data_IF_713009668166
#
_entry.id   IF_713009668166
#
_cell.length_a   1.000
_cell.length_b   1.000
_cell.length_c   1.000
_cell.angle_alpha   90.00
_cell.angle_beta   90.00
_cell.angle_gamma   90.00
#
_symmetry.space_group_name_H-M   'P 1'
#
loop_
_entity.id
_entity.type
_entity.pdbx_description
1 polymer ?
#
# COMPACT_ATOMS: atom_id res chain seq x y z
N UNK A 1 27.21 -10.71 -29.90
CA UNK A 1 27.54 -8.87 -29.71
C UNK A 1 27.00 -8.94 -28.23
N UNK A 2 27.99 -7.97 -27.76
CA UNK A 2 27.47 -7.60 -25.74
C UNK A 2 25.98 -7.22 -26.00
N UNK A 3 25.31 -7.80 -24.74
CA UNK A 3 24.13 -7.07 -25.05
C UNK A 3 24.53 -5.73 -24.14
N UNK A 4 23.68 -4.49 -24.75
CA UNK A 4 23.98 -3.24 -24.02
C UNK A 4 22.36 -3.28 -22.96
N UNK A 5 22.34 -2.31 -21.89
CA UNK A 5 20.86 -2.02 -21.16
C UNK A 5 20.75 -0.59 -21.31
N UNK A 6 19.87 -0.04 -21.42
CA UNK A 6 19.51 1.26 -21.00
C UNK A 6 18.62 1.16 -19.91
N UNK A 7 17.99 2.35 -19.17
CA UNK A 7 17.27 2.59 -18.35
C UNK A 7 16.59 3.18 -18.84
N UNK A 8 15.29 2.60 -18.99
CA UNK A 8 13.84 3.83 -19.17
C UNK A 8 13.21 4.38 -18.11
N UNK A 9 13.19 4.19 -17.03
CA UNK A 9 12.78 5.19 -16.27
C UNK A 9 13.46 4.12 -14.56
N UNK A 10 13.62 5.42 -13.81
CA UNK A 10 14.02 5.21 -12.14
C UNK A 10 13.98 6.40 -11.08
N UNK A 11 12.39 6.02 -10.72
CA UNK A 11 12.11 6.84 -9.89
C UNK A 11 12.46 6.73 -8.64
N UNK A 12 12.18 7.41 -7.59
CA UNK A 12 12.58 7.18 -5.99
C UNK A 12 12.30 5.71 -5.47
N UNK A 13 10.79 5.53 -6.13
CA UNK A 13 10.00 4.44 -5.62
C UNK A 13 10.04 3.18 -6.30
N UNK A 14 9.34 2.28 -6.09
CA UNK A 14 9.43 0.66 -6.59
C UNK A 14 8.44 0.56 -7.75
N UNK A 15 9.11 1.03 -8.92
CA UNK A 15 7.83 0.16 -10.20
C UNK A 15 7.66 -1.42 -9.82
N UNK A 16 6.29 -1.54 -9.82
CA UNK A 16 5.54 -2.88 -9.32
C UNK A 16 4.79 -3.65 -10.61
N UNK A 17 4.36 -2.80 -11.46
CA UNK A 17 3.20 -3.07 -12.69
C UNK A 17 3.57 -2.11 -13.82
N UNK A 18 3.81 -2.79 -14.76
CA UNK A 18 3.73 -2.45 -16.23
C UNK A 18 3.33 -2.93 -17.76
N UNK A 19 2.72 -2.34 -18.28
CA UNK A 19 2.30 -2.65 -20.01
C UNK A 19 3.09 -2.22 -20.81
N UNK A 20 2.93 -3.06 -21.68
CA UNK A 20 3.59 -1.98 -22.86
C UNK A 20 2.88 -2.35 -24.14
N UNK A 21 2.45 -1.33 -25.27
CA UNK A 21 1.69 -1.36 -26.90
C UNK A 21 2.64 -2.53 -27.25
N UNK A 22 1.75 -3.16 -28.70
CA UNK A 22 1.76 -4.32 -28.80
C UNK A 22 3.07 -3.85 -30.13
N UNK A 23 3.02 -2.41 -30.55
CA UNK A 23 4.12 -1.76 -31.50
C UNK A 23 5.57 -1.49 -30.55
N UNK A 24 5.19 -1.27 -29.00
CA UNK A 24 6.49 -1.45 -27.92
C UNK A 24 6.37 0.44 -28.29
N UNK A 25 5.61 0.95 -29.14
CA UNK A 25 5.41 2.58 -28.83
C UNK A 25 5.29 3.23 -27.27
N UNK A 26 4.46 2.42 -26.92
CA UNK A 26 3.83 2.58 -25.38
C UNK A 26 4.06 2.12 -24.42
N UNK A 27 4.50 2.62 -22.98
CA UNK A 27 4.62 2.23 -22.06
C UNK A 27 3.83 2.75 -21.34
N UNK A 28 2.99 2.10 -20.06
CA UNK A 28 2.48 2.43 -18.98
C UNK A 28 2.51 1.62 -17.90
N UNK A 29 2.37 2.42 -16.83
CA UNK A 29 3.67 1.58 -15.55
C UNK A 29 2.86 1.99 -14.49
N UNK A 30 3.34 1.80 -12.99
CA UNK A 30 3.01 1.84 -11.41
C UNK A 30 4.04 2.01 -10.52
N UNK A 31 4.20 3.05 -9.92
CA UNK A 31 4.96 3.24 -9.20
C UNK A 31 4.32 3.23 -7.49
N UNK A 32 5.29 2.28 -6.67
CA UNK A 32 4.81 2.08 -4.93
C UNK A 32 4.77 3.21 -4.18
N UNK A 33 4.26 3.75 -4.14
CA UNK A 33 4.09 5.78 -3.49
C UNK A 33 4.03 5.33 -2.06
N UNK A 34 4.76 4.83 -0.94
CA UNK A 34 4.92 5.29 0.15
C UNK A 34 3.17 3.97 0.30
N UNK A 35 3.21 2.46 -0.35
CA UNK A 35 2.49 1.83 -0.20
C UNK A 35 1.07 1.91 -1.22
N UNK A 36 0.71 3.38 -2.01
CA UNK A 36 -0.14 3.38 -2.90
C UNK A 36 -0.12 3.61 -4.14
N UNK A 37 -0.24 2.89 -5.17
CA UNK A 37 -0.25 3.36 -6.44
C UNK A 37 -0.38 4.95 -7.09
N UNK A 38 0.53 4.95 -7.81
CA UNK A 38 0.35 5.92 -8.65
C UNK A 38 0.95 5.79 -9.82
N UNK A 39 -0.13 5.79 -11.57
CA UNK A 39 0.07 5.86 -12.70
C UNK A 39 0.50 6.39 -13.74
N UNK A 40 1.71 6.32 -14.56
CA UNK A 40 2.20 6.82 -15.36
C UNK A 40 2.31 5.97 -16.81
N UNK A 41 2.67 7.23 -17.72
CA UNK A 41 2.47 6.10 -18.73
C UNK A 41 3.53 7.97 -20.27
N UNK A 42 4.11 6.88 -21.18
CA UNK A 42 5.32 7.69 -22.03
C UNK A 42 5.04 6.97 -23.42
N UNK A 43 5.20 7.46 -23.89
CA UNK A 43 5.52 7.39 -25.60
C UNK A 43 7.38 6.84 -25.46
N UNK A 44 7.55 5.87 -25.82
CA UNK A 44 8.94 5.39 -25.64
C UNK A 44 9.92 6.31 -26.75
N UNK A 45 9.40 6.18 -27.63
CA UNK A 45 9.75 6.66 -29.40
C UNK A 45 10.29 8.32 -29.14
N UNK A 46 9.86 9.01 -28.44
CA UNK A 46 9.35 10.38 -28.78
C UNK A 46 9.99 10.50 -27.24
N UNK A 47 9.94 9.58 -26.42
CA UNK A 47 9.84 10.31 -24.52
C UNK A 47 9.56 10.79 -24.19
N UNK A 48 7.67 11.32 -24.53
CA UNK A 48 7.05 11.88 -24.14
C UNK A 48 5.71 11.42 -23.11
N UNK A 49 5.95 11.76 -22.10
CA UNK A 49 4.69 11.56 -21.12
C UNK A 49 3.17 11.51 -21.63
N UNK A 50 2.28 10.00 -21.75
CA UNK A 50 0.75 10.73 -22.03
C UNK A 50 0.47 10.80 -20.26
N UNK A 51 -1.26 11.50 -20.65
CA UNK A 51 -1.99 11.62 -19.48
C UNK A 51 -2.11 10.45 -18.65
N UNK A 52 -2.24 10.18 -17.50
CA UNK A 52 -2.70 9.23 -17.08
C UNK A 52 -4.14 9.73 -15.91
N UNK A 53 -4.99 8.98 -15.21
CA UNK A 53 -5.96 9.72 -14.35
C UNK A 53 -4.94 9.71 -12.88
N UNK A 54 -5.41 10.79 -12.53
CA UNK A 54 -5.07 10.72 -10.64
C UNK A 54 -5.95 9.54 -9.97
N UNK A 55 -4.90 8.80 -9.60
CA UNK A 55 -6.05 7.80 -8.70
C UNK A 55 -6.31 8.27 -7.55
N UNK A 56 -7.67 7.67 -6.99
CA UNK A 56 -7.39 7.91 -5.74
C UNK A 56 -7.45 6.94 -4.89
N UNK A 57 -6.82 7.23 -3.64
CA UNK A 57 -5.74 6.06 -2.76
C UNK A 57 -6.33 4.69 -2.65
N UNK A 58 -5.08 3.72 -3.46
CA UNK A 58 -5.53 2.33 -3.48
C UNK A 58 -4.51 1.96 -4.26
N UNK A 59 -4.07 0.70 -4.71
CA UNK A 59 -2.96 -0.20 -5.07
C UNK A 59 -3.55 -0.41 -6.51
N UNK A 60 -2.55 -0.97 -7.60
CA UNK A 60 -2.95 -1.57 -8.78
C UNK A 60 -2.39 -2.52 -8.44
N UNK A 61 -3.19 -3.81 -8.53
CA UNK A 61 -2.70 -5.38 -8.20
C UNK A 61 -2.50 -5.62 -10.04
N UNK A 62 -2.78 -5.80 -11.24
CA UNK A 62 -2.96 -5.57 -12.63
C UNK A 62 -2.92 -4.69 -13.55
N UNK A 63 -2.34 -4.68 -14.56
CA UNK A 63 -2.90 -3.80 -15.84
C UNK A 63 -2.56 -4.48 -17.23
N UNK A 64 -3.06 -4.15 -18.31
CA UNK A 64 -2.90 -4.52 -20.00
C UNK A 64 -3.65 -3.68 -20.74
N UNK A 65 -2.64 -3.05 -21.80
CA UNK A 65 -3.40 -2.42 -22.84
C UNK A 65 -4.13 -2.89 -23.41
N UNK A 66 -5.28 -2.78 -24.24
CA UNK A 66 -5.59 -3.11 -25.74
C UNK A 66 -4.78 -3.43 -26.64
N UNK A 67 -5.21 -4.41 -27.70
CA UNK A 67 -4.40 -4.30 -28.63
C UNK A 67 -3.68 -2.97 -29.38
N UNK A 68 -4.96 -2.21 -29.88
CA UNK A 68 -4.22 -0.61 -30.25
C UNK A 68 -4.06 0.59 -29.46
N UNK A 69 -3.80 -0.04 -27.96
CA UNK A 69 -2.80 0.94 -26.97
C UNK A 69 -3.99 2.38 -27.07
N UNK A 70 -6.06 2.43 -27.12
CA UNK A 70 -6.43 3.01 -26.63
C UNK A 70 -6.80 3.16 -25.58
N UNK A 71 -6.95 2.35 -24.85
CA UNK A 71 -7.53 1.33 -23.67
C UNK A 71 -6.30 0.88 -22.53
N UNK A 72 -6.74 1.14 -21.18
CA UNK A 72 -5.67 0.66 -20.35
C UNK A 72 -7.18 0.16 -19.23
N UNK A 73 -6.94 -1.55 -19.12
CA UNK A 73 -7.40 -1.99 -18.19
C UNK A 73 -6.51 -2.27 -16.91
N UNK A 74 -7.13 -1.84 -15.44
CA UNK A 74 -6.68 -2.07 -14.33
C UNK A 74 -7.35 -2.68 -13.45
N UNK A 75 -6.90 -3.38 -12.68
CA UNK A 75 -7.34 -4.37 -11.49
C UNK A 75 -6.34 -3.54 -10.42
N UNK A 76 -7.90 -2.76 -9.65
CA UNK A 76 -7.50 -1.85 -8.96
C UNK A 76 -8.64 -2.09 -7.30
N UNK A 77 -7.43 -1.89 -6.36
CA UNK A 77 -8.26 -2.02 -4.65
C UNK A 77 -7.76 -1.25 -4.16
N UNK A 78 -8.45 -0.17 -3.24
CA UNK A 78 -9.08 0.62 -2.28
C UNK A 78 -9.23 0.37 -1.02
N UNK A 79 -9.13 1.11 0.15
CA UNK A 79 -9.21 0.98 1.40
C UNK A 79 -10.72 0.88 1.41
N UNK A 80 -11.90 1.27 0.95
CA UNK A 80 -13.23 1.60 0.87
C UNK A 80 -13.65 0.41 -0.12
N UNK A 81 -13.05 -0.43 -1.00
CA UNK A 81 -13.90 -1.34 -2.17
C UNK A 81 -12.18 -2.36 -2.20
N UNK A 82 -12.99 -3.81 -2.24
CA UNK A 82 -12.38 -5.39 -2.98
C UNK A 82 -11.71 -5.08 -4.01
N UNK A 83 -10.98 -5.69 -4.58
CA UNK A 83 -10.36 -4.93 -5.91
C UNK A 83 -11.17 -5.60 -7.37
N UNK A 84 -11.42 -4.35 -7.84
CA UNK A 84 -12.32 -4.53 -9.00
C UNK A 84 -11.77 -3.70 -10.50
N UNK A 85 -12.16 -4.30 -11.67
CA UNK A 85 -12.05 -4.06 -13.02
C UNK A 85 -12.13 -2.41 -13.07
N UNK A 86 -11.29 -1.79 -13.83
CA UNK A 86 -11.16 -0.73 -14.63
C UNK A 86 -10.96 -0.35 -15.70
N UNK A 87 -11.65 0.03 -16.75
CA UNK A 87 -10.97 1.09 -17.86
C UNK A 87 -10.57 2.16 -17.77
N UNK A 88 -9.70 2.60 -18.35
CA UNK A 88 -8.96 3.91 -18.58
C UNK A 88 -8.79 4.23 -20.17
N UNK A 89 -9.83 5.79 -21.17
CA UNK A 89 -9.31 6.04 -21.79
C UNK A 89 -7.95 6.31 -21.67
N UNK A 90 -7.17 6.34 -22.64
CA UNK A 90 -6.09 7.14 -23.09
C UNK A 90 -5.67 8.55 -23.57
N UNK A 91 -7.15 8.63 -24.36
CA UNK A 91 -7.30 9.82 -25.03
C UNK A 91 -7.77 11.17 -24.04
N UNK A 92 -8.69 10.29 -23.15
CA UNK A 92 -8.90 11.38 -21.79
C UNK A 92 -8.56 11.52 -20.65
N UNK A 93 -7.97 10.38 -20.16
CA UNK A 93 -7.37 9.99 -18.93
C UNK A 93 -8.73 9.63 -17.91
N UNK A 94 -10.08 9.68 -18.83
CA UNK A 94 -11.16 8.94 -17.83
C UNK A 94 -11.20 7.21 -17.50
N UNK A 95 -11.51 7.42 -16.25
CA UNK A 95 -11.54 6.02 -15.96
C UNK A 95 -12.74 5.52 -15.85
N UNK A 96 -13.87 3.95 -16.00
CA UNK A 96 -15.06 3.83 -15.63
C UNK A 96 -14.74 2.65 -14.85
N UNK A 97 -15.69 2.31 -14.26
CA UNK A 97 -15.68 0.70 -13.50
C UNK A 97 -16.38 0.16 -13.92
N UNK A 98 -15.72 -1.58 -14.01
CA UNK A 98 -16.42 -2.32 -15.37
C UNK A 98 -16.95 -3.76 -14.09
N UNK A 99 -16.56 -3.96 -13.25
CA UNK A 99 -17.11 -4.63 -12.32
C UNK A 99 -18.08 -4.50 -11.16
N UNK A 100 -18.27 -5.07 -10.51
CA UNK A 100 -19.12 -5.20 -9.01
C UNK A 100 -18.77 -6.11 -7.64
N UNK A 101 -17.28 -5.94 -7.61
CA UNK A 101 -16.66 -6.67 -6.65
C UNK A 101 -17.39 -6.37 -4.84
N UNK A 102 -18.72 -5.39 -4.44
CA UNK A 102 -18.77 -5.05 -3.34
C UNK A 102 -20.55 -5.41 -3.23
N UNK A 103 -20.79 -6.69 -3.38
CA UNK A 103 -22.30 -7.58 -3.43
C UNK A 103 -22.77 -7.31 -2.14
N UNK A 104 -22.24 -6.99 -0.95
CA UNK A 104 -22.75 -7.00 0.18
C UNK A 104 -24.44 -5.64 0.38
N UNK A 105 -24.14 -4.63 -0.94
CA UNK A 105 -24.94 -3.70 -0.61
C UNK A 105 -24.20 -2.35 0.40
N UNK A 106 -23.13 -2.35 0.81
CA UNK A 106 -22.39 -1.68 1.52
C UNK A 106 -22.27 -0.17 0.90
N UNK A 107 -22.81 1.06 1.03
CA UNK A 107 -22.31 2.15 0.37
C UNK A 107 -20.68 2.25 0.69
N UNK A 108 -19.95 2.66 0.07
CA UNK A 108 -18.55 2.56 -0.09
C UNK A 108 -17.98 3.65 0.75
N UNK A 109 -18.64 5.15 0.67
CA UNK A 109 -18.61 5.84 1.30
C UNK A 109 -18.69 6.42 2.99
N UNK A 110 -19.14 4.81 3.74
CA UNK A 110 -19.25 4.93 4.90
C UNK A 110 -18.01 3.79 5.52
N UNK A 111 -17.40 4.04 4.57
CA UNK A 111 -15.62 3.05 4.63
C UNK A 111 -14.57 4.05 5.03
N UNK A 112 -13.77 3.86 5.38
CA UNK A 112 -12.44 5.13 6.23
C UNK A 112 -11.43 4.60 5.20
N UNK A 113 -10.54 6.00 5.11
CA UNK A 113 -9.48 5.74 4.22
C UNK A 113 -8.67 6.10 5.62
N UNK A 114 -7.50 5.54 4.96
CA UNK A 114 -6.23 5.75 6.04
C UNK A 114 -5.43 6.92 5.74
N UNK A 115 -4.87 7.16 6.99
CA UNK A 115 -3.80 8.86 6.42
C UNK A 115 -2.42 7.78 6.63
N UNK A 116 -1.48 8.35 5.14
CA UNK A 116 -0.07 7.80 5.69
C UNK A 116 0.86 8.74 7.27
N UNK A 117 0.99 8.04 7.78
CA UNK A 117 1.71 8.41 8.69
C UNK A 117 3.32 8.26 8.84
N UNK A 118 4.36 8.89 9.74
CA UNK A 118 5.49 8.56 10.28
C UNK A 118 5.85 8.70 11.12
N UNK A 119 6.28 7.73 12.75
CA UNK A 119 6.51 8.18 14.10
C UNK A 119 8.06 7.54 14.09
N UNK A 120 8.53 7.99 14.48
CA UNK A 120 10.56 8.09 15.28
C UNK A 120 10.39 6.71 15.96
N UNK A 121 11.20 6.18 15.65
CA UNK A 121 11.94 4.58 16.27
C UNK A 121 13.24 4.97 16.87
N UNK A 122 13.85 4.64 17.81
CA UNK A 122 14.67 4.56 18.43
C UNK A 122 15.78 4.57 18.13
N UNK A 123 16.02 4.46 16.93
CA UNK A 123 17.62 4.94 16.13
C UNK A 123 17.23 5.98 15.21
N UNK A 124 16.28 7.02 15.36
CA UNK A 124 15.71 8.24 14.85
C UNK A 124 15.23 7.91 13.37
N UNK A 125 15.07 6.81 13.01
CA UNK A 125 14.70 6.68 11.93
C UNK A 125 12.75 6.37 11.96
N UNK A 126 12.27 7.32 10.76
CA UNK A 126 10.53 7.48 10.72
C UNK A 126 9.93 6.15 10.09
N UNK A 127 9.23 5.76 10.15
CA UNK A 127 8.45 4.33 10.53
C UNK A 127 7.55 4.74 9.61
N UNK A 128 7.06 4.33 8.13
CA UNK A 128 5.76 4.71 7.51
C UNK A 128 4.59 4.02 8.42
N UNK A 129 3.49 4.16 8.29
CA UNK A 129 2.39 3.60 8.89
C UNK A 129 1.11 3.61 8.24
N UNK A 130 0.16 3.02 8.00
CA UNK A 130 -1.43 3.77 7.32
C UNK A 130 -2.23 3.74 9.17
N UNK A 131 -2.50 5.01 9.25
CA UNK A 131 -3.38 5.36 10.54
C UNK A 131 -4.99 4.92 10.37
N UNK A 132 -5.67 4.00 10.18
CA UNK A 132 -7.40 4.28 10.33
C UNK A 132 -7.89 4.82 11.83
N UNK A 133 -8.12 6.09 11.71
CA UNK A 133 -9.07 6.56 12.83
C UNK A 133 -10.81 6.13 12.75
N UNK A 134 -11.28 5.61 13.48
CA UNK A 134 -12.67 5.29 13.42
C UNK A 134 -13.60 6.97 13.67
N UNK A 135 -15.12 6.72 13.33
CA UNK A 135 -15.76 8.03 13.59
C UNK A 135 -15.95 8.24 14.74
N UNK A 136 -15.14 9.14 15.42
CA UNK A 136 -14.55 9.45 17.07
C UNK A 136 -15.73 10.49 17.23
N UNK A 137 -15.79 10.22 18.88
CA UNK A 137 -17.27 11.43 19.29
C UNK A 137 -15.91 11.96 19.98
N UNK A 138 -15.89 13.42 20.52
CA UNK A 138 -14.81 14.16 21.31
C UNK A 138 -15.37 13.77 22.81
N UNK A 139 -13.60 14.03 23.19
CA UNK A 139 -13.90 13.34 24.70
C UNK A 139 -13.65 11.89 24.88
N UNK A 140 -13.82 10.86 23.50
CA UNK A 140 -13.77 9.61 23.93
C UNK A 140 -12.35 8.66 23.42
N UNK A 141 -12.13 7.79 24.06
CA UNK A 141 -10.78 7.74 23.70
C UNK A 141 -11.47 6.12 23.52
N UNK A 142 -10.66 5.47 22.52
CA UNK A 142 -10.84 4.13 21.49
C UNK A 142 -9.83 2.84 21.41
N UNK A 143 -10.32 1.74 21.42
CA UNK A 143 -9.48 0.31 21.08
C UNK A 143 -8.15 0.52 19.96
N UNK A 144 -6.96 0.44 19.73
CA UNK A 144 -6.41 0.44 18.51
C UNK A 144 -6.18 -1.01 18.72
N UNK A 145 -5.92 -1.68 17.37
CA UNK A 145 -5.63 -2.50 16.69
C UNK A 145 -4.03 -2.30 15.92
N UNK A 146 -3.17 -2.27 16.52
CA UNK A 146 -1.76 -2.36 16.17
C UNK A 146 -1.52 -3.63 14.99
N UNK A 147 -1.46 -3.51 13.63
CA UNK A 147 -1.72 -4.70 12.69
C UNK A 147 -0.33 -4.57 12.14
N UNK A 148 0.30 -6.11 12.50
CA UNK A 148 1.62 -6.18 11.63
C UNK A 148 1.53 -7.38 10.79
N UNK A 149 2.19 -6.63 9.24
CA UNK A 149 1.56 -7.45 8.19
C UNK A 149 2.85 -8.77 8.11
N UNK A 150 2.45 -9.72 7.40
CA UNK A 150 2.74 -10.77 7.27
C UNK A 150 4.09 -10.49 6.35
N UNK A 151 4.78 -10.98 6.42
CA UNK A 151 6.78 -11.23 5.51
C UNK A 151 7.66 -11.68 6.52
N UNK A 152 9.15 -11.18 6.02
CA UNK A 152 9.30 -9.64 6.41
C UNK A 152 9.23 -9.09 5.18
N UNK A 153 9.64 -9.12 4.02
CA UNK A 153 10.05 -8.50 3.20
C UNK A 153 8.40 -8.48 2.43
N UNK A 154 7.64 -7.80 2.92
CA UNK A 154 6.28 -7.52 2.13
C UNK A 154 6.04 -6.22 2.93
N UNK A 155 4.67 -5.85 2.51
CA UNK A 155 4.18 -4.35 2.47
C UNK A 155 2.54 -4.13 3.28
N UNK A 156 2.59 -3.63 4.05
CA UNK A 156 1.24 -3.23 4.29
C UNK A 156 0.84 -2.04 3.42
N UNK A 157 -0.70 -2.11 2.50
CA UNK A 157 -1.22 -1.15 2.00
C UNK A 157 -2.19 -0.55 1.92
N UNK A 158 -2.88 0.17 1.77
CA UNK A 158 -4.11 0.70 1.69
C UNK A 158 -5.01 0.35 0.41
N UNK A 159 -5.77 -0.74 0.85
CA UNK A 159 -6.08 -1.79 -0.08
C UNK A 159 -7.38 -2.46 1.00
N UNK A 160 -8.17 -2.94 0.66
CA UNK A 160 -9.64 -3.15 1.15
C UNK A 160 -9.03 -4.92 2.07
N UNK A 161 -7.99 -4.06 3.06
CA UNK A 161 -7.48 -5.41 3.63
C UNK A 161 -7.88 -6.18 4.47
N UNK A 162 -7.52 -7.56 4.77
CA UNK A 162 -7.90 -8.77 5.11
C UNK A 162 -9.48 -9.10 4.64
N UNK A 163 -9.93 -8.93 3.49
CA UNK A 163 -10.99 -8.75 3.41
C UNK A 163 -12.48 -8.15 4.08
N UNK A 164 -11.80 -7.17 4.47
CA UNK A 164 -12.65 -5.77 4.79
C UNK A 164 -12.75 -6.06 6.91
N UNK A 165 -11.88 -6.69 7.08
CA UNK A 165 -11.59 -7.00 8.47
C UNK A 165 -11.90 -5.30 8.96
N UNK A 166 -10.30 -4.58 8.32
CA UNK A 166 -10.22 -3.29 8.80
C UNK A 166 -11.52 -2.52 8.92
N UNK A 167 -12.17 -2.52 8.18
CA UNK A 167 -13.74 -1.86 8.00
C UNK A 167 -14.41 -1.98 8.72
N UNK A 168 -14.80 -3.47 9.00
CA UNK A 168 -15.21 -4.00 10.20
C UNK A 168 -14.92 -3.42 11.59
N UNK A 169 -13.96 -3.54 11.97
CA UNK A 169 -13.06 -3.34 13.30
C UNK A 169 -13.21 -1.54 13.57
N UNK A 170 -13.44 -0.87 12.26
CA UNK A 170 -13.54 0.48 12.39
C UNK A 170 -15.07 1.05 12.62
N UNK A 171 -15.68 0.32 11.91
CA UNK A 171 -16.96 0.29 12.05
C UNK A 171 -17.79 0.33 13.83
N UNK A 172 -16.94 -0.63 14.18
CA UNK A 172 -16.86 -1.20 15.62
C UNK A 172 -16.46 -0.33 16.55
N UNK A 173 -15.65 0.69 15.66
CA UNK A 173 -14.80 2.00 16.58
C UNK A 173 -13.81 1.30 17.37
N UNK A 174 -12.72 0.48 16.84
CA UNK A 174 -11.71 0.46 16.90
C UNK A 174 -10.75 1.15 15.66
N UNK A 175 -9.42 2.29 15.96
CA UNK A 175 -8.52 2.41 15.39
C UNK A 175 -7.80 1.10 14.95
N UNK A 176 -6.85 1.37 13.76
CA UNK A 176 -6.26 0.47 13.37
C UNK A 176 -4.69 1.45 13.19
N UNK A 177 -3.50 1.16 13.28
CA UNK A 177 -2.01 1.40 13.07
C UNK A 177 -1.57 -0.05 12.31
N UNK A 178 -1.29 0.25 11.13
CA UNK A 178 -0.43 -0.58 10.16
C UNK A 178 0.78 -0.34 9.84
N UNK A 179 2.03 -0.45 10.53
CA UNK A 179 3.46 0.33 10.25
C UNK A 179 4.18 -0.73 9.16
N UNK A 180 4.72 -0.48 8.16
CA UNK A 180 5.83 -0.65 7.57
C UNK A 180 6.99 -0.45 8.13
N UNK A 181 7.23 -1.66 9.02
CA UNK A 181 8.42 -1.73 9.70
C UNK A 181 9.58 -1.70 9.52
N UNK A 182 11.06 -2.07 10.00
CA UNK A 182 12.29 -1.75 8.83
C UNK A 182 12.23 -3.23 8.34
N UNK A 183 12.87 -3.32 6.78
CA UNK A 183 12.46 -4.81 6.65
C UNK A 183 11.06 -4.98 4.94
N UNK A 184 10.57 -4.03 5.24
CA UNK A 184 9.12 -3.83 4.23
C UNK A 184 9.30 -3.34 3.23
N UNK A 185 9.30 -3.75 2.03
CA UNK A 185 9.25 -3.46 0.52
C UNK A 185 8.64 -2.22 0.35
N UNK A 186 8.80 -1.87 -0.37
CA UNK A 186 8.11 -0.46 -1.32
C UNK A 186 9.14 0.96 -0.82
N UNK A 187 10.14 0.73 -0.19
CA UNK A 187 10.88 1.78 0.42
C UNK A 187 12.15 2.08 0.27
N UNK A 188 12.42 1.02 -0.80
CA UNK A 188 13.66 0.52 -1.50
C UNK A 188 14.55 -0.57 -0.83
N UNK A 189 15.67 -1.23 -1.51
CA UNK A 189 16.29 -2.41 -1.28
C UNK A 189 17.19 -1.60 -0.05
N UNK A 190 17.56 -0.68 0.14
CA UNK A 190 18.44 -0.25 1.63
C UNK A 190 17.49 -0.36 3.06
N UNK A 191 16.11 -0.14 3.09
CA UNK A 191 14.96 -0.24 3.58
C UNK A 191 15.04 -1.76 3.79
N UNK A 192 14.71 -2.36 2.77
CA UNK A 192 14.27 -3.55 2.78
C UNK A 192 15.08 -4.49 3.36
N UNK A 193 16.96 -4.54 3.29
CA UNK A 193 17.73 -5.75 3.89
C UNK A 193 17.89 -4.90 5.46
N UNK A 194 17.24 -4.18 6.22
CA UNK A 194 17.55 -3.46 7.24
C UNK A 194 17.10 -5.16 8.41
N UNK A 195 16.32 -6.03 7.60
CA UNK A 195 15.87 -7.27 8.33
C UNK A 195 16.87 -8.12 8.40
N UNK A 196 17.39 -8.15 7.18
CA UNK A 196 18.70 -9.58 7.08
C UNK A 196 19.15 -9.85 8.21
N UNK A 197 19.12 -11.03 8.83
CA UNK A 197 19.95 -11.52 9.84
C UNK A 197 19.69 -10.84 11.29
N UNK A 198 18.45 -10.17 11.32
CA UNK A 198 18.11 -9.59 12.73
C UNK A 198 16.90 -9.63 12.89
N UNK A 199 16.08 -10.70 12.66
CA UNK A 199 15.15 -11.17 13.24
C UNK A 199 14.85 -11.29 14.55
N UNK A 200 13.76 -10.71 15.14
CA UNK A 200 13.30 -10.19 16.62
C UNK A 200 14.44 -9.18 17.29
N UNK A 201 14.95 -8.37 16.33
CA UNK A 201 15.88 -7.48 16.67
C UNK A 201 15.28 -5.74 16.44
N UNK A 202 15.79 -5.21 15.73
CA UNK A 202 15.56 -4.07 15.54
C UNK A 202 14.12 -4.05 14.78
N UNK A 203 13.38 -4.57 14.30
CA UNK A 203 12.10 -4.85 14.16
C UNK A 203 11.29 -4.26 14.71
N UNK A 204 11.60 -5.21 15.95
CA UNK A 204 10.96 -5.34 17.33
C UNK A 204 10.57 -4.00 18.04
N UNK A 205 12.03 -3.30 18.10
CA UNK A 205 12.13 -2.05 18.49
C UNK A 205 10.73 -0.91 17.57
N UNK A 206 10.93 -1.44 16.74
CA UNK A 206 10.20 -0.48 15.48
C UNK A 206 8.46 -0.82 15.98
N UNK A 207 7.91 -1.93 16.49
CA UNK A 207 7.19 -2.36 16.69
C UNK A 207 6.67 -1.92 18.55
N UNK A 208 7.69 -1.73 19.18
CA UNK A 208 6.87 -1.02 20.38
C UNK A 208 7.28 0.54 20.39
N UNK A 209 7.89 1.22 19.18
CA UNK A 209 7.73 2.88 19.24
C UNK A 209 6.52 2.88 18.46
N UNK A 210 5.89 1.91 17.37
CA UNK A 210 4.81 2.04 16.92
C UNK A 210 3.37 2.23 18.29
N UNK A 211 3.73 1.41 19.25
CA UNK A 211 2.89 1.35 20.55
C UNK A 211 2.77 2.68 21.31
N UNK A 212 4.63 2.96 21.41
CA UNK A 212 4.56 4.62 21.76
C UNK A 212 3.84 5.71 21.10
N UNK A 213 3.58 5.89 20.02
CA UNK A 213 3.19 6.62 19.15
C UNK A 213 1.68 6.52 19.26
N UNK A 214 1.23 5.63 19.48
CA UNK A 214 -0.37 5.46 19.33
C UNK A 214 -0.28 5.57 21.03
N UNK A 215 0.35 5.52 21.79
CA UNK A 215 0.13 6.05 24.00
C UNK A 215 0.12 8.06 23.27
N UNK A 216 0.60 8.71 22.23
CA UNK A 216 0.57 9.91 22.20
C UNK A 216 -0.46 10.82 20.91
N UNK A 217 -1.39 9.86 20.48
CA UNK A 217 -2.68 10.30 20.08
C UNK A 217 -3.82 10.34 21.44
N UNK A 218 -4.24 11.15 21.07
CA UNK A 218 -5.28 11.83 22.25
C UNK A 218 -6.48 11.33 22.21
N UNK A 219 -7.00 10.83 20.86
CA UNK A 219 -8.37 9.82 20.97
C UNK A 219 -7.83 8.19 21.23
N UNK A 220 -6.93 7.97 21.55
CA UNK A 220 -6.51 6.36 21.56
C UNK A 220 -6.42 6.15 22.91
N UNK A 221 -7.45 5.06 22.91
CA UNK A 221 -7.19 4.35 24.75
C UNK A 221 -6.32 3.69 24.91
N UNK A 222 -4.92 4.42 25.87
CA UNK A 222 -4.01 3.64 25.81
C UNK A 222 -3.57 2.53 26.75
N UNK A 223 -4.70 1.96 27.44
CA UNK A 223 -5.05 1.04 28.31
C UNK A 223 -5.03 -0.65 27.05
N UNK A 224 -6.09 -0.15 25.87
CA UNK A 224 -6.52 -1.18 25.19
C UNK A 224 -5.80 -1.03 23.74
N UNK A 225 -4.77 -1.41 23.28
CA UNK A 225 -4.03 -1.85 22.51
C UNK A 225 -3.78 -3.16 22.16
N UNK A 226 -4.37 -3.55 20.82
CA UNK A 226 -4.33 -4.91 20.78
C UNK A 226 -3.07 -5.13 19.40
N UNK A 227 -2.63 -6.38 19.34
CA UNK A 227 -1.59 -6.68 18.54
C UNK A 227 -2.27 -7.80 16.83
N UNK A 228 -2.55 -7.76 16.30
CA UNK A 228 -3.07 -8.89 15.09
C UNK A 228 -1.66 -8.64 14.13
N UNK A 229 -1.40 -9.69 13.86
CA UNK A 229 -0.70 -10.29 12.56
C UNK A 229 -0.73 -11.29 12.05
N UNK A 230 -0.41 -11.55 10.48
CA UNK A 230 0.27 -12.91 10.00
C UNK A 230 1.48 -13.44 10.31
N UNK A 231 1.98 -14.78 9.90
CA UNK A 231 3.34 -15.33 9.79
C UNK A 231 3.87 -13.98 9.20
N UNK A 232 5.33 -13.58 9.87
CA UNK A 232 6.36 -13.46 9.64
C UNK A 232 7.08 -14.51 9.74
N UNK A 233 7.70 -14.92 8.37
CA UNK A 233 8.04 -16.44 7.97
C UNK A 233 8.92 -17.24 8.87
N UNK A 234 8.68 -18.11 9.66
CA UNK A 234 9.23 -19.12 10.25
C UNK A 234 10.85 -18.72 10.11
N UNK A 235 10.66 -17.91 11.74
CA UNK A 235 12.47 -18.36 12.02
C UNK A 235 12.59 -19.75 12.16
N UNK A 236 13.84 -20.16 11.33
CA UNK A 236 14.21 -21.47 11.58
C UNK A 236 14.60 -21.97 12.62
N UNK A 237 14.07 -22.61 13.59
CA UNK A 237 14.47 -23.19 15.18
C UNK A 237 15.98 -22.91 14.84
N UNK A 238 16.23 -22.29 15.96
CA UNK A 238 18.07 -21.81 16.41
C UNK A 238 18.94 -23.11 16.61
N UNK A 239 19.45 -22.93 15.41
CA UNK A 239 20.58 -24.08 15.29
C UNK A 239 21.20 -24.68 16.68
N UNK A 240 20.90 -25.91 17.25
CA UNK A 240 21.69 -26.14 18.66
C UNK A 240 23.01 -25.92 18.63
#
# INVERSE_FOLDING_TARGET
>A
AKKSYDWVETPDYDIEQFAFSKDGRLMVWAVNENGASKLYGKNLQTNTPINMPNLPLGVVNGMALNPDATRLALVYARPSQASNLYEVDLATGEMIELGQSMLGGIDPHDFIEPEAVFYETFDGRKIPAWLYKPKTVDGMRYPVLLSIHGGPEAQERATYNYNGLYQYLLNIGFGILAPNIRGSTGYGKSYQKLIHRDWGGAELRDIEHAALYLRSLDWVDTNRIAVFGGVLADSPPSAP
#
